data_IF_103683090051
#
_entry.id   IF_103683090051
#
_cell.length_a   1.000
_cell.length_b   1.000
_cell.length_c   1.000
_cell.angle_alpha   90.00
_cell.angle_beta   90.00
_cell.angle_gamma   90.00
#
_symmetry.space_group_name_H-M   'P 1'
#
loop_
_entity.id
_entity.type
_entity.pdbx_description
1 polymer ?
#
# COMPACT_ATOMS: atom_id res chain seq x y z
N UNK A 1 -5.88 2.50 32.55
CA UNK A 1 -6.24 2.68 31.49
C UNK A 1 -5.56 2.54 30.29
N UNK A 2 -4.87 1.21 29.78
CA UNK A 2 -4.06 1.61 28.14
C UNK A 2 -5.06 1.60 27.13
N UNK A 3 -4.91 2.43 26.00
CA UNK A 3 -5.47 2.54 25.11
C UNK A 3 -4.34 2.47 23.64
N UNK A 4 -4.55 1.66 22.79
CA UNK A 4 -4.25 2.27 21.65
C UNK A 4 -5.03 2.70 20.30
N UNK A 5 -4.52 3.49 19.05
CA UNK A 5 -5.45 3.90 17.91
C UNK A 5 -5.10 3.41 17.26
N UNK A 6 -5.59 2.58 16.26
CA UNK A 6 -5.02 2.29 15.11
C UNK A 6 -5.98 3.17 13.70
N UNK A 7 -5.06 3.84 12.74
CA UNK A 7 -5.77 4.70 11.78
C UNK A 7 -6.24 3.61 10.39
N UNK A 8 -7.34 3.47 10.05
CA UNK A 8 -7.70 2.78 9.19
C UNK A 8 -8.18 3.21 7.82
N UNK A 9 -7.54 2.84 6.83
CA UNK A 9 -7.93 3.48 5.32
C UNK A 9 -7.95 2.30 4.68
N UNK A 10 -9.52 2.40 3.72
CA UNK A 10 -10.08 1.55 3.55
C UNK A 10 -10.56 1.50 2.01
N UNK A 11 -10.24 0.61 1.05
CA UNK A 11 -10.99 0.36 -0.34
C UNK A 11 -10.14 1.70 -0.58
N UNK A 12 -9.11 1.88 -0.71
CA UNK A 12 -8.54 3.29 -1.84
C UNK A 12 -8.12 2.39 -3.09
N UNK A 13 -8.63 3.33 -3.83
CA UNK A 13 -8.93 2.75 -5.15
C UNK A 13 -7.86 4.06 -6.26
N UNK A 14 -6.50 3.24 -6.65
CA UNK A 14 -5.74 3.90 -7.83
C UNK A 14 -5.58 3.35 -9.07
N UNK A 15 -4.99 4.26 -10.42
CA UNK A 15 -4.54 3.31 -11.29
C UNK A 15 -2.98 3.30 -11.08
N UNK A 16 -2.49 2.37 -11.66
CA UNK A 16 -0.98 2.00 -11.76
C UNK A 16 -0.60 1.00 -12.59
N UNK A 17 1.32 1.36 -12.80
CA UNK A 17 1.66 0.22 -13.53
C UNK A 17 1.94 -0.73 -12.64
N UNK A 18 2.02 -2.02 -12.51
CA UNK A 18 2.34 -3.22 -11.43
C UNK A 18 1.84 -4.27 -12.12
N UNK A 19 3.28 -5.49 -11.97
CA UNK A 19 3.11 -6.83 -12.40
C UNK A 19 3.84 -7.06 -13.64
N UNK A 20 4.61 -8.23 -13.23
CA UNK A 20 5.33 -9.27 -14.42
C UNK A 20 4.91 -9.42 -15.91
N UNK A 21 3.30 -9.25 -16.23
CA UNK A 21 3.10 -9.91 -17.24
C UNK A 21 3.70 -8.55 -18.42
N UNK A 22 3.94 -9.18 -19.58
CA UNK A 22 3.98 -8.15 -20.42
C UNK A 22 2.88 -6.92 -20.19
N UNK A 23 1.61 -7.23 -20.30
CA UNK A 23 0.60 -6.41 -20.76
C UNK A 23 0.69 -5.51 -19.52
N UNK A 24 0.71 -6.27 -18.09
CA UNK A 24 0.78 -5.09 -17.31
C UNK A 24 2.01 -4.19 -16.91
N UNK A 25 2.54 -4.32 -17.96
CA UNK A 25 4.20 -3.16 -18.01
C UNK A 25 3.89 -1.91 -19.04
N UNK A 26 2.55 -2.18 -19.79
CA UNK A 26 2.23 -1.29 -21.11
C UNK A 26 1.26 -0.34 -20.61
N UNK A 27 0.08 -0.66 -19.59
CA UNK A 27 -1.15 -0.09 -19.34
C UNK A 27 -1.54 -0.56 -17.85
N UNK A 28 -1.73 0.78 -17.24
CA UNK A 28 -2.10 0.80 -15.73
C UNK A 28 -3.33 -0.04 -15.63
N UNK A 29 -3.40 -0.23 -14.72
CA UNK A 29 -4.55 -1.46 -14.42
C UNK A 29 -4.99 -0.39 -12.47
N UNK A 30 -6.42 -1.02 -12.04
CA UNK A 30 -6.69 -0.49 -10.96
C UNK A 30 -6.36 -1.33 -9.88
N UNK A 31 -5.51 -1.31 -8.61
CA UNK A 31 -5.22 -1.37 -7.88
C UNK A 31 -6.05 -0.73 -6.48
N UNK A 32 -6.75 -2.09 -5.52
CA UNK A 32 -7.26 -1.41 -4.28
C UNK A 32 -6.20 -1.74 -2.65
N UNK A 33 -6.09 -0.77 -2.20
CA UNK A 33 -5.08 -0.39 -0.94
C UNK A 33 -6.05 -0.61 0.59
N UNK A 34 -5.74 -1.56 1.04
CA UNK A 34 -6.82 -1.47 2.54
C UNK A 34 -5.05 -1.13 3.52
N UNK A 35 -5.04 -0.32 4.07
CA UNK A 35 -4.10 -0.48 5.11
C UNK A 35 -4.49 0.09 6.83
N UNK A 36 -3.75 -0.46 7.64
CA UNK A 36 -3.89 -0.15 8.98
C UNK A 36 -2.38 0.40 9.70
N UNK A 37 -2.47 1.37 10.43
CA UNK A 37 -1.39 1.73 11.25
C UNK A 37 -1.64 2.38 12.78
N UNK A 38 -0.02 2.33 13.40
CA UNK A 38 -0.08 3.00 14.39
C UNK A 38 0.90 3.72 14.80
N UNK A 39 1.19 4.82 15.12
CA UNK A 39 2.23 6.11 15.32
C UNK A 39 1.91 6.46 17.02
N UNK A 40 3.31 7.15 17.15
CA UNK A 40 3.68 7.85 18.54
C UNK A 40 2.96 9.55 18.17
N UNK A 41 3.08 9.57 17.11
CA UNK A 41 2.23 10.96 17.32
C UNK A 41 1.35 11.01 15.84
N UNK A 42 0.19 11.84 15.58
CA UNK A 42 -0.59 11.82 14.72
C UNK A 42 -0.27 12.04 13.25
N UNK A 43 -0.71 11.53 12.85
CA UNK A 43 -0.23 11.35 10.84
C UNK A 43 -1.26 11.75 10.40
N UNK A 44 -1.42 12.56 9.82
CA UNK A 44 -2.61 12.76 8.24
C UNK A 44 -2.38 11.76 7.13
N UNK A 45 -3.91 10.79 7.46
CA UNK A 45 -4.02 9.75 6.33
C UNK A 45 -3.83 10.61 4.65
N UNK A 46 -4.31 11.32 4.67
CA UNK A 46 -4.33 12.24 3.53
C UNK A 46 -2.76 12.01 3.22
N UNK A 47 -1.47 12.76 3.24
CA UNK A 47 -0.43 12.40 3.24
C UNK A 47 0.48 10.89 2.86
N UNK A 48 -0.65 10.36 3.70
CA UNK A 48 0.02 8.77 3.67
C UNK A 48 -0.59 8.12 2.55
N UNK A 49 -1.63 8.32 2.07
CA UNK A 49 -1.86 8.26 0.57
C UNK A 49 -1.81 8.95 -0.56
N UNK A 50 -1.89 10.00 -0.50
CA UNK A 50 -0.74 10.40 -1.37
C UNK A 50 0.39 9.90 -1.43
N UNK A 51 1.05 9.62 -0.68
CA UNK A 51 2.26 9.46 -0.94
C UNK A 51 2.70 7.99 -1.17
N UNK A 52 1.62 7.40 -0.89
CA UNK A 52 1.79 5.69 -1.61
C UNK A 52 1.28 5.82 -3.37
N UNK A 53 0.34 6.44 -3.15
CA UNK A 53 -0.43 6.65 -5.10
C UNK A 53 1.06 7.37 -5.65
N UNK A 54 1.46 8.20 -5.57
CA UNK A 54 2.92 8.75 -6.36
C UNK A 54 3.84 7.83 -6.19
N UNK A 55 4.22 7.09 -5.01
CA UNK A 55 5.04 6.21 -4.81
C UNK A 55 5.09 4.73 -5.91
N UNK A 56 4.10 4.31 -5.70
CA UNK A 56 3.42 3.62 -7.28
C UNK A 56 3.52 3.71 -8.27
N UNK A 57 3.29 5.34 -8.41
CA UNK A 57 3.54 5.78 -9.63
C UNK A 57 4.77 6.00 -10.37
N UNK A 58 5.71 5.89 -9.46
CA UNK A 58 6.71 6.27 -9.82
C UNK A 58 7.71 4.88 -9.72
N UNK A 59 7.95 4.17 -8.98
CA UNK A 59 7.99 2.79 -9.01
C UNK A 59 7.72 1.76 -10.04
N UNK A 60 6.54 1.79 -10.23
CA UNK A 60 5.83 0.91 -11.46
C UNK A 60 6.30 -0.68 -10.56
N UNK A 61 6.39 -1.07 -9.64
CA UNK A 61 6.70 -2.35 -9.14
C UNK A 61 6.26 -3.37 -10.32
N UNK A 62 7.20 -4.65 -10.57
CA UNK A 62 6.94 -5.77 -11.12
C UNK A 62 6.12 -6.85 -9.95
N UNK A 63 6.14 -6.38 -9.07
CA UNK A 63 5.51 -7.96 -8.08
C UNK A 63 4.52 -7.11 -7.15
N UNK A 64 3.40 -7.75 -6.34
CA UNK A 64 2.71 -7.18 -5.40
C UNK A 64 3.35 -7.01 -3.98
N UNK A 65 4.39 -8.40 -3.78
CA UNK A 65 5.33 -8.57 -3.00
C UNK A 65 6.52 -7.67 -2.84
N UNK A 66 6.90 -7.26 -3.90
CA UNK A 66 8.20 -6.07 -4.14
C UNK A 66 7.48 -4.83 -3.27
N UNK A 67 6.50 -4.50 -3.94
CA UNK A 67 5.80 -3.07 -3.70
C UNK A 67 5.61 -2.95 -2.43
N UNK A 68 4.83 -3.87 -1.63
CA UNK A 68 5.13 -3.99 0.00
C UNK A 68 6.06 -3.88 0.70
N UNK A 69 6.84 -4.02 0.40
CA UNK A 69 8.07 -4.23 1.22
C UNK A 69 8.66 -3.36 1.33
N UNK A 70 8.66 -2.95 0.00
CA UNK A 70 9.92 -0.90 -0.51
C UNK A 70 8.70 0.24 -0.14
N UNK A 71 7.59 -0.55 0.25
CA UNK A 71 6.66 1.00 0.50
C UNK A 71 6.40 1.04 1.91
N UNK A 72 6.46 -0.49 2.79
CA UNK A 72 6.57 -0.28 3.81
C UNK A 72 7.95 0.83 4.69
N UNK A 73 9.25 0.09 3.91
CA UNK A 73 10.26 0.69 4.66
C UNK A 73 9.91 2.55 4.22
N UNK A 74 9.57 2.89 2.76
CA UNK A 74 9.67 4.48 2.27
C UNK A 74 8.66 4.51 3.16
N UNK A 75 7.70 4.47 3.63
CA UNK A 75 6.80 4.86 4.84
C UNK A 75 7.12 5.24 5.89
N UNK A 76 8.33 3.90 6.79
CA UNK A 76 8.98 4.48 8.04
C UNK A 76 9.57 5.94 7.56
N UNK A 77 10.10 5.98 6.40
CA UNK A 77 11.46 6.57 6.13
C UNK A 77 10.51 8.54 6.60
N UNK A 78 9.50 8.25 5.36
CA UNK A 78 8.82 9.42 5.38
C UNK A 78 8.09 10.05 6.50
N UNK A 79 7.38 8.91 7.71
CA UNK A 79 6.65 8.64 8.74
C UNK A 79 7.59 8.41 10.13
N UNK A 80 8.42 9.54 10.64
CA UNK A 80 9.24 8.66 11.57
C UNK A 80 8.88 8.08 12.60
N UNK A 81 7.35 8.75 13.13
CA UNK A 81 6.56 8.43 14.00
C UNK A 81 6.12 7.39 14.26
N UNK A 82 5.71 6.47 12.68
CA UNK A 82 4.87 5.08 12.43
C UNK A 82 5.54 3.73 13.30
N UNK A 83 4.71 3.15 14.25
CA UNK A 83 5.24 2.55 14.42
C UNK A 83 4.57 0.76 14.21
N UNK A 84 3.91 0.64 13.59
CA UNK A 84 3.07 -0.13 12.95
C UNK A 84 2.64 -0.38 11.66
N UNK A 85 2.18 -1.12 11.28
CA UNK A 85 1.79 -1.34 9.69
C UNK A 85 1.01 -2.65 9.25
N UNK A 86 0.07 -2.77 8.78
CA UNK A 86 -0.66 -3.55 7.97
C UNK A 86 -1.18 -3.31 6.84
N UNK A 87 -0.65 -3.66 5.27
CA UNK A 87 -0.85 -3.13 4.84
C UNK A 87 -1.26 -4.19 3.40
N UNK A 88 -2.48 -4.36 2.87
CA UNK A 88 -2.51 -5.26 1.83
C UNK A 88 -2.84 -4.34 0.22
N UNK A 89 -2.62 -4.86 -0.95
CA UNK A 89 -2.77 -4.52 -2.21
C UNK A 89 -3.72 -5.53 -2.83
N UNK A 90 -4.78 -5.31 -3.51
CA UNK A 90 -5.12 -6.26 -4.59
C UNK A 90 -5.15 -5.94 -5.64
N UNK A 91 -5.18 -6.77 -6.74
CA UNK A 91 -5.74 -6.54 -8.30
C UNK A 91 -6.88 -6.83 -8.53
N UNK A 92 -7.79 -6.45 -8.44
CA UNK A 92 -9.61 -7.01 -9.12
C UNK A 92 -9.74 -7.34 -9.73
N UNK A 93 -8.65 -6.50 -11.18
CA UNK A 93 -9.21 -6.59 -12.37
C UNK A 93 -8.42 -7.83 -13.60
N UNK A 94 -7.01 -8.38 -12.44
CA UNK A 94 -6.03 -9.14 -13.34
C UNK A 94 -6.90 -10.46 -13.80
N UNK A 95 -7.68 -11.27 -13.13
CA UNK A 95 -8.25 -12.14 -13.12
C UNK A 95 -9.89 -12.51 -13.26
N UNK A 96 -10.88 -13.15 -14.10
CA UNK A 96 -11.86 -12.76 -14.17
C UNK A 96 -13.07 -13.23 -13.01
N UNK A 97 -12.61 -14.02 -12.23
CA UNK A 97 -13.56 -14.39 -11.02
C UNK A 97 -12.85 -14.66 -9.57
N UNK A 98 -11.28 -13.97 -9.38
CA UNK A 98 -10.63 -13.90 -8.83
C UNK A 98 -10.17 -12.59 -8.16
N UNK A 99 -10.38 -12.44 -6.70
CA UNK A 99 -9.37 -10.96 -6.33
C UNK A 99 -7.80 -11.38 -6.06
N UNK A 100 -6.92 -11.16 -6.77
CA UNK A 100 -5.86 -11.53 -5.98
C UNK A 100 -4.55 -10.64 -5.80
N UNK A 101 -3.91 -10.96 -4.61
CA UNK A 101 -2.55 -9.96 -4.18
C UNK A 101 -1.88 -10.00 -2.80
N UNK A 102 -1.59 -9.61 -1.90
CA UNK A 102 -0.55 -9.76 -1.02
C UNK A 102 -1.04 -8.67 -0.01
N UNK A 103 -0.42 -9.07 1.45
CA UNK A 103 -0.54 -7.99 2.29
C UNK A 103 1.04 -8.12 3.53
N UNK A 104 1.13 -7.18 4.03
CA UNK A 104 1.95 -6.78 4.85
C UNK A 104 1.89 -6.65 6.22
N UNK A 105 2.44 -7.17 7.01
CA UNK A 105 2.75 -7.00 8.55
C UNK A 105 4.23 -6.35 9.31
N UNK A 106 4.22 -4.79 9.38
CA UNK A 106 5.62 -4.52 9.99
C UNK A 106 5.38 -3.94 10.90
N UNK A 107 6.18 -4.39 12.11
CA UNK A 107 6.66 -3.65 13.66
C UNK A 107 8.36 -2.84 13.18
N UNK A 108 7.70 -1.91 13.17
CA UNK A 108 9.19 -0.46 13.42
C UNK A 108 9.57 -0.68 14.59
#
# INVERSE_FOLDING_TARGET
>A
MKSEITTIVKDYKFQTIIGMLDFERVAKQEVLINLEFRSTSLIDYVLVIDFIQNFYNEQQFQSVEESLQTTSKALKDKFSSLTSLDMEILKPEIMPNVIVGAKIHSVF
#
